data_IF_361459047312
#
_entry.id   IF_361459047312
#
_cell.length_a   1.000
_cell.length_b   1.000
_cell.length_c   1.000
_cell.angle_alpha   90.00
_cell.angle_beta   90.00
_cell.angle_gamma   90.00
#
_symmetry.space_group_name_H-M   'P 1'
#
loop_
_entity.id
_entity.type
_entity.pdbx_description
1 polymer ?
#
# COMPACT_ATOMS: atom_id res chain seq x y z
N UNK A 1 26.49 -31.46 45.52
CA UNK A 1 27.67 -30.41 45.17
C UNK A 1 26.31 -29.18 43.43
N UNK A 2 26.64 -28.12 43.58
CA UNK A 2 26.52 -26.90 42.69
C UNK A 2 25.39 -26.96 42.39
N UNK A 3 24.67 -25.78 42.09
CA UNK A 3 23.71 -24.88 41.72
C UNK A 3 24.09 -25.04 40.21
N UNK A 4 23.25 -24.21 38.99
CA UNK A 4 23.22 -23.67 38.09
C UNK A 4 22.08 -23.40 37.62
N UNK A 5 21.69 -21.62 36.88
CA UNK A 5 20.27 -21.24 36.30
C UNK A 5 20.85 -20.52 35.10
N UNK A 6 19.84 -20.34 34.41
CA UNK A 6 19.66 -19.41 33.14
C UNK A 6 20.63 -19.96 32.13
N UNK A 7 20.26 -19.60 31.10
CA UNK A 7 19.41 -18.62 29.98
C UNK A 7 19.03 -19.41 28.83
N UNK A 8 17.73 -18.20 28.61
CA UNK A 8 16.77 -18.39 27.23
C UNK A 8 18.08 -17.64 26.22
N UNK A 9 17.88 -18.26 24.73
CA UNK A 9 18.22 -17.30 23.80
C UNK A 9 17.08 -17.91 23.11
N UNK A 10 16.77 -16.30 22.31
CA UNK A 10 15.89 -16.29 21.00
C UNK A 10 16.69 -15.53 19.95
N UNK A 11 17.15 -16.12 19.15
CA UNK A 11 17.81 -15.73 17.93
C UNK A 11 16.72 -15.57 16.74
N UNK A 12 15.90 -14.67 17.17
CA UNK A 12 15.59 -13.71 16.21
C UNK A 12 16.36 -13.98 14.86
N UNK A 13 15.07 -12.80 14.02
CA UNK A 13 15.54 -12.85 12.91
C UNK A 13 15.18 -13.20 11.28
N UNK A 14 14.56 -13.81 11.01
CA UNK A 14 13.68 -13.67 9.41
C UNK A 14 14.22 -12.74 8.90
N UNK A 15 13.76 -12.38 7.38
CA UNK A 15 13.54 -12.10 6.78
C UNK A 15 14.48 -10.43 5.33
N UNK A 16 15.43 -11.17 5.10
CA UNK A 16 16.17 -9.70 4.29
C UNK A 16 15.18 -10.01 2.99
N UNK A 17 13.97 -10.22 2.77
CA UNK A 17 13.82 -10.10 1.43
C UNK A 17 13.58 -8.65 0.64
N UNK A 18 15.34 -8.55 0.12
CA UNK A 18 15.73 -7.31 -0.76
C UNK A 18 14.71 -7.25 -1.85
N UNK A 19 13.80 -7.00 -2.19
CA UNK A 19 13.12 -6.70 -3.08
C UNK A 19 13.30 -5.16 -4.07
N UNK A 20 14.34 -5.42 -4.99
CA UNK A 20 14.66 -4.35 -5.69
C UNK A 20 13.91 -4.44 -7.00
N UNK A 21 13.21 -3.37 -7.08
CA UNK A 21 12.20 -2.97 -8.29
C UNK A 21 12.86 -2.14 -9.27
N UNK A 22 13.84 -3.15 -9.90
CA UNK A 22 15.05 -2.04 -11.08
C UNK A 22 13.92 -1.90 -11.88
N UNK A 23 12.63 -1.08 -12.32
CA UNK A 23 12.06 -1.06 -13.63
C UNK A 23 12.54 0.07 -14.05
N UNK A 24 13.65 -0.11 -14.88
CA UNK A 24 14.43 0.78 -15.74
C UNK A 24 13.98 -0.01 -17.50
N UNK A 25 12.72 0.34 -18.18
CA UNK A 25 12.92 1.14 -19.14
C UNK A 25 14.15 0.77 -20.53
N UNK A 26 14.02 0.05 -20.99
CA UNK A 26 14.77 0.22 -22.61
C UNK A 26 13.18 -0.44 -23.64
N UNK A 27 12.81 0.22 -24.25
CA UNK A 27 11.77 0.60 -25.34
C UNK A 27 12.90 1.48 -26.56
N UNK A 28 14.10 1.28 -27.08
CA UNK A 28 14.16 2.09 -28.31
C UNK A 28 13.90 1.28 -29.64
N UNK A 29 12.80 1.85 -29.72
CA UNK A 29 12.22 1.93 -30.88
C UNK A 29 12.88 2.46 -32.45
N UNK A 30 12.94 2.64 -32.89
CA UNK A 30 13.77 3.26 -34.05
C UNK A 30 12.85 3.96 -35.24
N UNK A 31 12.94 5.24 -35.48
CA UNK A 31 12.01 5.65 -36.67
C UNK A 31 12.58 6.90 -37.25
N UNK A 32 13.00 6.45 -38.40
CA UNK A 32 13.64 6.98 -39.19
C UNK A 32 13.16 8.67 -39.84
N UNK A 33 14.07 9.50 -40.26
CA UNK A 33 14.25 10.65 -41.53
C UNK A 33 13.89 12.13 -40.95
N UNK A 34 14.78 12.41 -41.39
CA UNK A 34 14.82 13.81 -40.83
C UNK A 34 14.29 15.19 -42.34
N UNK A 35 13.71 15.94 -41.66
CA UNK A 35 13.18 17.55 -42.12
C UNK A 35 12.41 17.76 -43.14
N UNK A 36 12.22 19.15 -43.85
CA UNK A 36 11.86 19.73 -42.26
C UNK A 36 10.39 20.90 -43.00
N UNK A 37 9.65 21.89 -41.82
CA UNK A 37 9.20 23.14 -42.29
C UNK A 37 8.40 23.60 -41.21
N UNK A 38 8.07 24.75 -40.48
CA UNK A 38 7.58 26.01 -40.37
C UNK A 38 6.54 25.60 -39.47
N UNK A 39 6.95 26.62 -38.24
CA UNK A 39 6.00 27.74 -37.58
C UNK A 39 4.41 27.02 -36.58
N UNK A 40 4.66 28.02 -35.61
CA UNK A 40 2.90 28.16 -35.24
C UNK A 40 2.74 27.45 -34.32
N UNK A 41 2.75 27.59 -33.23
CA UNK A 41 1.83 27.29 -32.16
C UNK A 41 1.38 26.10 -30.95
N UNK A 42 2.05 25.87 -30.43
CA UNK A 42 1.26 25.06 -29.00
C UNK A 42 2.66 25.32 -27.57
N UNK A 43 2.32 26.43 -26.90
CA UNK A 43 2.23 26.34 -25.43
C UNK A 43 1.88 25.18 -24.84
N UNK A 44 2.35 23.96 -24.71
CA UNK A 44 2.13 23.28 -24.56
C UNK A 44 1.58 23.31 -22.84
N UNK A 45 0.67 23.15 -22.77
CA UNK A 45 -0.23 23.32 -21.50
C UNK A 45 0.01 21.69 -20.74
N UNK A 46 1.56 21.87 -20.06
CA UNK A 46 1.84 20.55 -18.79
C UNK A 46 0.63 20.89 -18.76
N UNK A 47 -0.95 19.83 -19.05
CA UNK A 47 -1.66 19.02 -17.75
C UNK A 47 -1.08 18.65 -16.49
N UNK A 48 -0.39 19.30 -15.59
CA UNK A 48 -0.19 18.81 -14.13
C UNK A 48 -1.15 17.71 -13.84
N UNK A 49 -0.74 16.44 -13.18
CA UNK A 49 -1.03 15.02 -12.85
C UNK A 49 -2.53 15.33 -12.28
N UNK A 50 -3.53 15.00 -13.02
CA UNK A 50 -4.76 15.41 -11.68
C UNK A 50 -4.55 14.27 -10.84
N UNK A 51 -4.54 15.13 -9.61
CA UNK A 51 -4.03 14.47 -8.69
C UNK A 51 -5.20 13.47 -8.60
N UNK A 52 -4.45 12.15 -8.48
CA UNK A 52 -5.35 10.84 -8.67
C UNK A 52 -5.45 10.50 -7.08
N UNK A 53 -7.38 10.84 -6.88
CA UNK A 53 -7.79 10.59 -5.28
C UNK A 53 -7.70 9.81 -4.81
N UNK A 54 -7.14 9.55 -3.49
CA UNK A 54 -7.15 8.42 -2.66
C UNK A 54 -8.17 7.22 -2.70
N UNK A 55 -7.76 6.48 -2.85
CA UNK A 55 -8.65 5.32 -2.81
C UNK A 55 -9.40 5.39 -1.42
N UNK A 56 -11.15 4.91 -1.41
CA UNK A 56 -11.11 4.28 -0.06
C UNK A 56 -10.60 3.02 -0.02
N UNK A 57 -10.93 2.83 1.66
CA UNK A 57 -11.01 1.70 2.45
C UNK A 57 -11.96 0.39 1.88
N UNK A 58 -13.25 1.10 1.51
CA UNK A 58 -13.37 -0.56 0.99
C UNK A 58 -13.21 -1.10 -0.47
N UNK A 59 -12.50 0.17 -1.53
CA UNK A 59 -12.07 -0.17 -2.64
C UNK A 59 -10.74 -1.04 -2.32
N UNK A 60 -9.92 -0.84 -1.08
CA UNK A 60 -8.73 -1.83 -0.61
C UNK A 60 -9.59 -2.98 -0.02
N UNK A 61 -10.33 -3.15 0.72
CA UNK A 61 -11.13 -4.10 1.25
C UNK A 61 -11.48 -5.33 0.24
N UNK A 62 -11.84 -4.95 -1.06
CA UNK A 62 -12.22 -5.62 -1.88
C UNK A 62 -11.42 -6.43 -2.57
N UNK A 63 -10.06 -5.83 -2.69
CA UNK A 63 -9.16 -6.76 -3.48
C UNK A 63 -8.74 -8.21 -2.16
N UNK A 64 -9.23 -7.57 -0.67
CA UNK A 64 -8.29 -9.07 0.42
C UNK A 64 -10.30 -9.17 -0.14
N UNK A 65 -9.35 -11.05 0.74
CA UNK A 65 -10.46 -12.34 0.71
C UNK A 65 -11.34 -12.16 1.67
N UNK A 66 -12.84 -12.41 1.87
CA UNK A 66 -13.77 -11.62 2.60
C UNK A 66 -13.87 -10.25 2.81
N UNK A 67 -13.53 -9.22 2.36
CA UNK A 67 -13.53 -7.95 2.22
C UNK A 67 -12.67 -7.51 3.25
N UNK A 68 -11.66 -8.65 4.04
CA UNK A 68 -10.12 -8.23 4.88
C UNK A 68 -10.87 -8.52 6.18
N UNK A 69 -11.85 -8.86 6.41
CA UNK A 69 -11.81 -9.37 7.95
C UNK A 69 -10.95 -10.00 8.73
N UNK A 70 -10.64 -9.78 9.62
CA UNK A 70 -9.20 -10.46 10.61
C UNK A 70 -8.09 -10.08 10.38
N UNK A 71 -8.19 -8.92 9.54
CA UNK A 71 -6.66 -8.14 8.82
C UNK A 71 -6.73 -6.98 10.00
N UNK A 72 -5.46 -6.63 9.35
CA UNK A 72 -5.05 -5.30 10.52
C UNK A 72 -5.12 -4.17 9.26
N UNK A 73 -5.54 -2.79 9.73
CA UNK A 73 -5.39 -1.56 8.74
C UNK A 73 -5.16 -0.34 9.73
N UNK A 74 -4.27 0.22 8.85
CA UNK A 74 -4.09 1.69 9.78
C UNK A 74 -3.78 2.85 8.48
N UNK A 75 -4.47 3.76 8.99
CA UNK A 75 -3.82 5.03 7.82
C UNK A 75 -2.53 5.17 7.72
N UNK A 76 -1.91 5.73 6.80
CA UNK A 76 -0.71 5.65 6.47
C UNK A 76 0.27 6.95 7.53
N UNK A 77 0.04 7.79 7.99
CA UNK A 77 0.21 8.29 8.96
C UNK A 77 0.04 8.17 10.46
N UNK A 78 -0.54 7.14 10.41
CA UNK A 78 -0.48 6.51 12.09
C UNK A 78 0.44 5.39 12.65
N UNK A 79 1.57 5.84 13.51
CA UNK A 79 2.13 4.94 13.74
C UNK A 79 2.27 3.84 14.68
N UNK A 80 1.63 3.88 15.02
CA UNK A 80 1.24 3.30 16.51
C UNK A 80 -0.27 2.34 16.88
N UNK A 81 -1.32 2.99 15.85
CA UNK A 81 -2.46 2.58 15.57
C UNK A 81 -2.93 1.94 14.61
N UNK A 82 -3.63 0.29 14.69
CA UNK A 82 -3.75 -0.21 13.68
C UNK A 82 -5.22 -0.89 14.19
N UNK A 83 -6.04 -0.94 13.23
CA UNK A 83 -7.35 -1.27 13.44
C UNK A 83 -7.84 -3.25 12.84
N UNK A 84 -8.23 -3.82 13.57
CA UNK A 84 -8.41 -5.29 12.69
C UNK A 84 -9.88 -5.20 12.75
N UNK A 85 -10.44 -5.32 11.43
CA UNK A 85 -11.27 -5.55 10.91
C UNK A 85 -12.25 -6.94 11.27
N UNK A 86 -13.32 -6.55 12.25
CA UNK A 86 -13.84 -8.03 12.54
C UNK A 86 -15.10 -7.58 11.64
N UNK A 87 -16.23 -6.56 11.42
CA UNK A 87 -17.66 -6.75 10.53
C UNK A 87 -17.35 -5.75 9.36
N UNK A 88 -18.14 -5.84 8.35
CA UNK A 88 -18.28 -4.82 7.29
C UNK A 88 -19.61 -4.76 7.11
N UNK A 89 -20.47 -3.71 7.01
CA UNK A 89 -21.84 -3.66 6.31
C UNK A 89 -21.54 -2.79 5.02
N UNK A 90 -21.61 -3.20 3.74
CA UNK A 90 -22.09 -2.73 2.35
C UNK A 90 -23.03 -2.35 2.10
N UNK A 91 -22.90 -1.01 1.63
CA UNK A 91 -24.28 -0.19 0.45
C UNK A 91 -24.28 -1.03 -0.37
N UNK A 92 -25.35 -0.54 -1.28
CA UNK A 92 -26.06 -1.47 -2.47
C UNK A 92 -24.74 -1.11 -3.73
N UNK A 93 -23.96 -0.38 -3.76
CA UNK A 93 -22.73 -0.39 -4.65
C UNK A 93 -21.36 -1.18 -4.49
N UNK A 94 -21.25 -1.43 -3.09
CA UNK A 94 -19.99 -2.09 -2.57
C UNK A 94 -18.71 -1.10 -2.48
N UNK A 95 -19.06 0.77 -2.78
CA UNK A 95 -18.03 1.34 -2.54
C UNK A 95 -17.84 2.52 -1.12
N UNK A 96 -18.75 1.62 -0.78
CA UNK A 96 -19.21 2.47 0.79
C UNK A 96 -20.03 1.45 1.49
N UNK A 97 -19.43 2.26 2.81
CA UNK A 97 -20.71 1.26 3.44
C UNK A 97 -19.83 1.76 5.24
N UNK A 98 -20.24 0.99 6.38
CA UNK A 98 -19.53 1.03 7.67
C UNK A 98 -18.84 -0.68 7.90
N UNK A 99 -18.00 0.01 8.75
CA UNK A 99 -16.88 -1.07 9.50
C UNK A 99 -17.08 -0.75 10.68
N UNK A 100 -16.65 -2.10 11.15
CA UNK A 100 -16.10 -2.24 12.33
C UNK A 100 -15.06 -2.96 12.68
N UNK A 101 -13.96 -2.71 13.58
CA UNK A 101 -13.25 -3.09 13.82
C UNK A 101 -12.36 -2.93 15.68
N UNK A 102 -11.47 -3.50 15.75
CA UNK A 102 -11.25 -3.59 17.61
C UNK A 102 -9.33 -2.61 16.99
N UNK A 103 -9.11 -1.29 17.97
CA UNK A 103 -8.22 -0.89 17.94
C UNK A 103 -6.84 -1.36 18.69
N UNK A 104 -6.06 -1.73 17.94
CA UNK A 104 -4.21 -2.13 18.65
C UNK A 104 -3.48 -1.13 18.39
N UNK A 105 -3.13 -0.77 19.84
CA UNK A 105 -1.51 0.05 19.64
C UNK A 105 -0.47 -0.85 19.84
N UNK A 106 0.50 -0.66 18.95
CA UNK A 106 1.63 -1.09 18.50
C UNK A 106 1.86 -2.37 18.97
N UNK A 107 0.88 -3.10 18.04
CA UNK A 107 0.60 -4.99 17.80
C UNK A 107 0.09 -5.10 19.20
N UNK A 108 -0.63 -4.44 19.90
CA UNK A 108 -1.10 -5.13 21.30
C UNK A 108 -2.37 -4.61 21.49
N UNK A 109 -3.69 -5.32 21.54
CA UNK A 109 -4.87 -5.21 22.31
C UNK A 109 -4.99 -3.91 23.03
N UNK A 110 -6.18 -2.82 22.32
CA UNK A 110 -6.13 -2.02 23.48
C UNK A 110 -7.60 -1.80 24.07
#
# INVERSE_FOLDING_TARGET
MATALRATSLEKTSSLFRFSFSFLRNLNTASSAGSPAVEAAAVSEVKKPKRKKKKNFFEVAQFLPQWGIGYHMAKTHWTDVSYQITKINLYKDGRHGKAWGIAHKAGNFL
#
